data_IF_225086687708
#
_entry.id   IF_225086687708
#
_cell.length_a   1.000
_cell.length_b   1.000
_cell.length_c   1.000
_cell.angle_alpha   90.00
_cell.angle_beta   90.00
_cell.angle_gamma   90.00
#
_symmetry.space_group_name_H-M   'P 1'
#
loop_
_entity.id
_entity.type
_entity.pdbx_description
1 polymer ?
#
# COMPACT_ATOMS: atom_id res chain seq x y z
N UNK A 1 -8.23 20.11 29.93
CA UNK A 1 -7.01 19.03 29.76
C UNK A 1 -7.36 18.57 28.39
N UNK A 2 -6.32 18.36 27.37
CA UNK A 2 -6.40 17.68 26.69
C UNK A 2 -5.91 16.51 27.17
N UNK A 3 -6.82 15.02 26.36
CA UNK A 3 -6.23 13.60 26.40
C UNK A 3 -4.68 13.34 25.73
N UNK A 4 -4.22 12.64 26.40
CA UNK A 4 -2.39 12.06 25.48
C UNK A 4 -3.29 11.36 24.64
N UNK A 5 -2.21 11.55 23.44
CA UNK A 5 -3.02 10.66 22.18
C UNK A 5 -2.06 9.54 22.49
N UNK A 6 -3.09 8.63 21.87
CA UNK A 6 -2.48 6.99 22.08
C UNK A 6 -2.02 6.06 20.96
N UNK A 7 -2.32 6.71 19.96
CA UNK A 7 -1.79 6.24 18.75
C UNK A 7 -1.34 7.16 17.95
N UNK A 8 -0.60 6.64 16.82
CA UNK A 8 -0.10 8.12 15.94
C UNK A 8 -1.25 8.31 14.72
N UNK A 9 -2.47 7.26 14.74
CA UNK A 9 -3.60 8.43 14.28
C UNK A 9 -4.22 9.28 15.09
N UNK A 10 -4.20 9.26 16.22
CA UNK A 10 -4.77 9.94 17.39
C UNK A 10 -3.95 11.38 17.12
N UNK A 11 -2.94 11.18 16.73
CA UNK A 11 -1.40 12.24 16.71
C UNK A 11 -1.97 13.20 14.97
N UNK A 12 -2.13 12.25 14.14
CA UNK A 12 -2.30 12.61 12.68
C UNK A 12 -4.01 13.38 12.50
N UNK A 13 -4.88 13.02 13.72
CA UNK A 13 -6.38 13.36 13.98
C UNK A 13 -6.19 14.65 14.04
N UNK A 14 -5.23 15.23 14.99
CA UNK A 14 -5.13 16.18 15.97
C UNK A 14 -4.41 17.31 15.33
N UNK A 15 -3.06 16.58 14.05
CA UNK A 15 -2.07 17.57 13.42
C UNK A 15 -2.57 17.17 11.97
N UNK A 16 -3.78 17.59 11.48
CA UNK A 16 -3.67 16.98 9.60
C UNK A 16 -2.68 18.03 9.25
N UNK A 17 -2.64 16.91 8.73
CA UNK A 17 -0.98 17.75 7.57
C UNK A 17 -2.23 18.83 6.89
N UNK A 18 -1.34 19.85 6.23
CA UNK A 18 -1.45 21.17 5.30
C UNK A 18 -2.34 20.70 4.15
N UNK A 19 -3.36 21.46 3.70
CA UNK A 19 -3.00 21.05 1.68
C UNK A 19 -2.02 21.21 0.99
N UNK A 20 -1.24 20.19 0.62
CA UNK A 20 -0.43 19.89 -0.44
C UNK A 20 1.03 19.53 0.46
N UNK A 21 0.75 18.54 1.99
CA UNK A 21 1.97 17.87 2.42
C UNK A 21 1.67 16.11 1.94
N UNK A 22 0.14 16.06 1.39
CA UNK A 22 -0.07 14.71 0.80
C UNK A 22 0.15 14.23 -0.42
N UNK A 23 1.15 14.32 -0.58
CA UNK A 23 1.84 14.07 -1.92
C UNK A 23 2.36 12.63 -2.26
N UNK A 24 2.28 11.91 -1.48
CA UNK A 24 2.96 10.41 -1.25
C UNK A 24 2.15 9.74 -2.60
N UNK A 25 2.52 8.63 -3.63
CA UNK A 25 2.09 8.05 -4.36
C UNK A 25 2.56 6.63 -4.48
N UNK A 26 2.55 6.03 -5.00
CA UNK A 26 2.91 4.44 -5.22
C UNK A 26 3.67 4.61 -6.11
N UNK A 27 4.34 5.37 -7.14
CA UNK A 27 5.54 5.79 -7.93
C UNK A 27 6.53 6.26 -7.25
N UNK A 28 6.18 7.10 -6.06
CA UNK A 28 6.70 7.34 -5.02
C UNK A 28 7.77 6.58 -3.83
N UNK A 29 6.67 5.41 -3.54
CA UNK A 29 7.16 4.34 -2.73
C UNK A 29 8.10 3.97 -3.43
N UNK A 30 7.88 3.29 -5.06
CA UNK A 30 8.83 2.82 -5.52
C UNK A 30 10.30 3.45 -5.72
N UNK A 31 10.18 4.74 -5.98
CA UNK A 31 11.69 5.30 -6.08
C UNK A 31 12.34 5.20 -4.77
N UNK A 32 11.60 5.01 -3.41
CA UNK A 32 11.90 5.23 -2.44
C UNK A 32 12.47 3.62 -2.03
N UNK A 33 12.18 2.74 -2.48
CA UNK A 33 12.68 0.97 -2.74
C UNK A 33 14.11 1.36 -3.11
N UNK A 34 13.66 1.87 -4.70
CA UNK A 34 15.23 1.89 -5.36
C UNK A 34 16.54 2.76 -5.07
N UNK A 35 15.90 3.33 -3.57
CA UNK A 35 16.91 4.47 -2.92
C UNK A 35 17.52 3.37 -1.83
N UNK A 36 17.21 2.63 -1.82
CA UNK A 36 17.48 1.79 -0.38
C UNK A 36 16.55 1.58 0.59
N UNK A 37 15.91 2.40 0.83
CA UNK A 37 15.14 2.78 1.82
C UNK A 37 14.02 1.46 2.26
N UNK A 38 13.44 1.19 3.39
CA UNK A 38 12.74 0.23 3.66
C UNK A 38 11.28 0.05 3.16
N UNK A 39 10.98 -0.96 1.97
CA UNK A 39 9.90 -1.19 1.39
C UNK A 39 8.52 -1.34 2.07
N UNK A 40 8.66 -1.44 3.67
CA UNK A 40 7.54 -1.58 4.37
C UNK A 40 6.90 -1.03 4.90
N UNK A 41 8.22 0.28 5.69
CA UNK A 41 8.16 1.72 6.11
C UNK A 41 7.45 2.73 5.09
N UNK A 42 7.85 2.40 3.67
CA UNK A 42 7.42 3.14 2.72
C UNK A 42 5.75 3.20 2.43
N UNK A 43 5.51 1.60 2.47
CA UNK A 43 4.32 1.56 2.32
C UNK A 43 3.41 1.88 3.29
N UNK A 44 3.62 1.64 4.46
CA UNK A 44 2.71 2.31 5.58
C UNK A 44 2.99 3.76 5.83
N UNK A 45 3.76 4.09 5.62
CA UNK A 45 3.53 5.92 5.04
C UNK A 45 2.39 6.06 4.00
N UNK A 46 2.44 5.70 3.04
CA UNK A 46 1.74 5.84 1.89
C UNK A 46 0.17 5.62 2.79
N UNK A 47 0.36 4.78 3.13
CA UNK A 47 -1.02 4.21 3.69
C UNK A 47 -1.90 4.73 4.56
N UNK A 48 -1.15 5.17 5.36
CA UNK A 48 -1.05 6.25 6.19
C UNK A 48 -1.73 7.90 5.78
N UNK A 49 -1.11 8.07 4.50
CA UNK A 49 -1.42 9.25 4.19
C UNK A 49 -2.53 9.44 3.17
N UNK A 50 -2.67 7.97 2.80
CA UNK A 50 -3.89 7.55 1.76
C UNK A 50 -5.04 8.02 2.53
N UNK A 51 -5.06 7.00 3.94
CA UNK A 51 -6.41 7.34 4.58
C UNK A 51 -6.70 8.48 5.24
N UNK A 52 -5.47 9.75 4.43
CA UNK A 52 -6.31 10.76 5.75
C UNK A 52 -6.66 11.98 4.71
N UNK A 53 -6.68 11.38 3.17
CA UNK A 53 -6.81 11.72 1.59
C UNK A 53 -8.70 11.81 1.14
N UNK A 54 -9.17 12.87 1.06
CA UNK A 54 -10.60 12.82 0.57
C UNK A 54 -10.90 12.16 -0.72
N UNK A 55 -11.60 11.94 -0.86
CA UNK A 55 -12.41 11.35 -2.17
C UNK A 55 -11.58 11.90 -3.90
N UNK A 56 -11.16 13.22 -3.36
CA UNK A 56 -10.94 13.69 -4.53
C UNK A 56 -9.66 13.67 -5.09
N UNK A 57 -8.45 13.40 -3.75
CA UNK A 57 -7.26 13.54 -4.07
C UNK A 57 -6.55 12.30 -3.93
N UNK A 58 -7.43 10.91 -3.85
CA UNK A 58 -6.76 9.65 -3.81
C UNK A 58 -6.45 8.80 -5.00
N UNK A 59 -7.54 9.21 -5.90
CA UNK A 59 -6.83 8.81 -7.89
C UNK A 59 -5.18 9.38 -7.62
N UNK A 60 -4.89 10.45 -7.71
CA UNK A 60 -3.68 11.03 -8.01
C UNK A 60 -2.70 10.22 -7.08
N UNK A 61 -2.90 9.42 -5.95
CA UNK A 61 -1.97 8.31 -5.21
C UNK A 61 -1.96 7.47 -5.91
N UNK A 62 -2.36 6.67 -6.97
CA UNK A 62 -2.62 5.49 -7.29
C UNK A 62 -2.03 5.56 -8.87
N UNK A 63 -2.16 6.78 -9.78
CA UNK A 63 -2.58 6.72 -11.03
C UNK A 63 -1.22 6.82 -11.80
N UNK A 64 -0.04 6.94 -11.33
CA UNK A 64 0.99 7.39 -11.83
C UNK A 64 2.15 5.67 -11.71
N UNK A 65 2.58 5.24 -12.59
CA UNK A 65 3.17 4.16 -12.89
C UNK A 65 4.68 3.84 -12.13
N UNK A 66 4.50 3.13 -11.10
CA UNK A 66 5.90 2.97 -10.56
C UNK A 66 6.97 2.31 -11.88
N UNK A 67 8.17 2.66 -11.84
CA UNK A 67 9.12 2.11 -12.45
C UNK A 67 9.50 1.08 -11.57
N UNK A 68 10.07 -0.06 -12.55
CA UNK A 68 10.33 -1.13 -11.51
C UNK A 68 11.49 -1.03 -10.40
N UNK A 69 11.15 -1.87 -8.86
CA UNK A 69 11.91 -1.45 -8.00
C UNK A 69 13.27 -2.11 -8.02
N UNK A 70 13.49 -2.87 -9.05
CA UNK A 70 14.51 -3.90 -8.67
C UNK A 70 14.45 -4.81 -8.09
N UNK A 71 13.00 -5.67 -7.08
CA UNK A 71 12.85 -6.62 -6.66
C UNK A 71 11.18 -6.98 -7.27
N UNK A 72 10.91 -8.37 -8.38
CA UNK A 72 9.73 -8.52 -8.45
C UNK A 72 8.60 -8.32 -7.79
N UNK A 73 8.94 -9.26 -6.42
CA UNK A 73 8.20 -9.36 -5.31
C UNK A 73 7.49 -7.77 -5.09
N UNK A 74 8.15 -6.61 -4.70
CA UNK A 74 7.78 -5.03 -4.61
C UNK A 74 6.24 -4.89 -6.02
N UNK A 75 7.27 -4.89 -6.73
CA UNK A 75 6.26 -4.73 -8.12
C UNK A 75 5.20 -5.30 -8.04
N UNK A 76 5.12 -6.47 -8.01
CA UNK A 76 3.89 -6.96 -7.72
C UNK A 76 2.82 -6.57 -6.50
N UNK A 77 3.47 -6.32 -5.73
CA UNK A 77 2.69 -5.94 -3.86
C UNK A 77 2.16 -4.38 -4.81
N UNK A 78 3.22 -3.45 -5.17
CA UNK A 78 2.92 -1.89 -5.28
C UNK A 78 1.21 -2.32 -6.79
N UNK A 79 1.26 -3.36 -7.33
CA UNK A 79 0.72 -3.29 -8.48
C UNK A 79 -0.60 -4.13 -8.10
N UNK A 80 -1.02 -5.13 -6.67
CA UNK A 80 -1.79 -5.39 -6.32
C UNK A 80 -2.45 -4.60 -5.40
N UNK A 81 -1.78 -3.26 -4.77
CA UNK A 81 -1.82 -2.44 -3.58
C UNK A 81 -2.95 -1.41 -4.66
N UNK A 82 -2.61 -0.99 -5.57
CA UNK A 82 -3.45 -0.28 -6.79
C UNK A 82 -4.44 -0.93 -6.58
N UNK A 83 -4.84 -2.06 -7.62
CA UNK A 83 -6.02 -2.63 -7.88
C UNK A 83 -7.01 -2.81 -6.52
N UNK A 84 -6.21 -3.26 -5.58
CA UNK A 84 -7.21 -3.29 -4.27
C UNK A 84 -7.78 -1.76 -3.55
N UNK A 85 -6.55 -0.70 -3.82
CA UNK A 85 -7.51 0.75 -3.27
C UNK A 85 -8.75 1.04 -4.28
N UNK A 86 -8.00 0.73 -5.36
CA UNK A 86 -8.86 1.19 -6.26
C UNK A 86 -10.60 0.56 -5.88
N UNK A 87 -10.35 -0.63 -5.95
CA UNK A 87 -11.92 -1.76 -5.73
C UNK A 87 -12.62 -0.94 -4.41
N UNK A 88 -11.73 -0.79 -3.35
CA UNK A 88 -12.10 -0.31 -1.95
C UNK A 88 -12.92 0.94 -2.11
N UNK A 89 -12.17 1.61 -2.76
CA UNK A 89 -12.83 3.48 -2.61
C UNK A 89 -13.47 4.27 -4.24
N UNK A 90 -13.69 2.43 -5.19
CA UNK A 90 -14.11 3.16 -6.45
C UNK A 90 -13.74 3.89 -6.87
N UNK A 91 -12.43 3.73 -7.23
CA UNK A 91 -11.62 4.86 -8.28
C UNK A 91 -11.56 3.63 -9.70
N UNK A 92 -11.37 4.47 -10.78
CA UNK A 92 -10.11 3.08 -11.56
C UNK A 92 -8.66 2.58 -11.37
N UNK A 93 -9.06 1.29 -11.89
CA UNK A 93 -8.07 0.41 -11.64
C UNK A 93 -7.23 1.29 -12.61
N UNK A 94 -5.69 1.21 -12.05
CA UNK A 94 -4.86 1.99 -13.23
C UNK A 94 -4.67 0.86 -13.99
N UNK A 95 -4.04 1.28 -15.41
CA UNK A 95 -3.54 0.20 -16.35
C UNK A 95 -2.23 -0.44 -15.80
N UNK A 96 -1.45 0.89 -15.28
CA UNK A 96 0.13 0.06 -14.99
C UNK A 96 -0.29 -1.35 -13.94
N UNK A 97 -1.49 -1.27 -12.91
CA UNK A 97 -1.09 -2.08 -12.25
C UNK A 97 -1.47 -3.88 -12.85
N UNK A 98 -1.91 -4.05 -14.10
CA UNK A 98 -2.22 -5.41 -14.41
C UNK A 98 -1.16 -5.93 -15.48
N UNK A 99 0.00 -5.07 -15.84
CA UNK A 99 1.21 -5.44 -16.50
C UNK A 99 1.75 -6.66 -16.29
N UNK A 100 2.27 -7.66 -16.91
CA UNK A 100 2.80 -8.75 -16.65
C UNK A 100 3.81 -8.48 -15.55
N UNK A 101 4.62 -8.06 -15.12
CA UNK A 101 5.73 -7.72 -14.22
C UNK A 101 5.33 -7.29 -12.76
N UNK A 102 3.75 -7.47 -12.56
CA UNK A 102 3.08 -7.29 -11.52
C UNK A 102 2.57 -8.25 -11.11
N UNK A 103 2.63 -9.61 -11.74
CA UNK A 103 2.37 -11.11 -10.85
C UNK A 103 3.65 -11.87 -11.14
N UNK A 104 3.51 -12.83 -10.17
CA UNK A 104 4.55 -13.45 -9.47
C UNK A 104 4.39 -14.78 -10.08
N UNK A 105 5.44 -15.51 -10.61
CA UNK A 105 5.34 -16.91 -10.51
C UNK A 105 5.62 -17.49 -9.30
N UNK A 106 5.97 -17.18 -8.52
CA UNK A 106 6.05 -18.10 -7.14
C UNK A 106 5.31 -17.14 -5.90
N UNK A 107 4.56 -17.87 -4.85
CA UNK A 107 4.25 -17.24 -3.88
C UNK A 107 5.37 -16.20 -2.86
N UNK A 108 4.88 -15.66 -2.71
CA UNK A 108 5.80 -14.50 -1.05
C UNK A 108 4.77 -14.13 -0.21
N UNK A 109 5.15 -14.37 0.98
CA UNK A 109 4.44 -14.21 1.69
C UNK A 109 5.02 -13.12 2.59
N UNK A 110 4.23 -11.92 2.69
CA UNK A 110 5.09 -10.51 3.44
C UNK A 110 5.70 -10.29 4.67
N UNK A 111 4.70 -11.24 5.59
CA UNK A 111 5.53 -12.23 6.87
C UNK A 111 6.49 -13.15 7.08
N UNK A 112 7.79 -13.32 7.56
CA UNK A 112 8.49 -14.12 7.63
C UNK A 112 7.85 -15.38 8.52
N UNK A 113 7.29 -14.88 9.63
CA UNK A 113 6.58 -15.40 10.69
C UNK A 113 5.67 -16.92 9.78
N UNK A 114 6.39 -18.33 10.09
CA UNK A 114 5.54 -18.80 9.52
C UNK A 114 4.05 -19.71 10.02
N UNK A 115 3.82 -18.86 11.12
CA UNK A 115 2.58 -19.25 11.92
C UNK A 115 1.73 -18.45 11.41
N UNK A 116 2.22 -17.34 10.65
CA UNK A 116 0.96 -16.46 9.83
C UNK A 116 0.55 -17.03 8.28
N UNK A 117 1.09 -17.95 7.76
CA UNK A 117 1.14 -18.13 6.11
C UNK A 117 -0.73 -18.66 6.37
N UNK A 118 -1.05 -19.30 6.86
CA UNK A 118 -2.49 -19.56 7.17
C UNK A 118 -3.64 -18.93 6.67
N UNK A 119 -3.34 -17.70 7.69
CA UNK A 119 -3.83 -16.58 7.92
C UNK A 119 -3.75 -15.78 7.20
N UNK A 120 -2.59 -15.23 6.58
CA UNK A 120 -2.53 -14.86 4.74
C UNK A 120 -3.16 -15.32 3.69
N UNK A 121 -3.48 -16.72 3.64
CA UNK A 121 -3.69 -17.21 2.74
C UNK A 121 -5.43 -16.93 2.39
N UNK A 122 -5.83 -17.37 3.89
CA UNK A 122 -7.20 -17.08 4.17
C UNK A 122 -7.39 -15.74 4.15
N UNK A 123 -7.03 -14.70 4.74
CA UNK A 123 -7.29 -13.41 4.47
C UNK A 123 -6.78 -12.25 3.23
N UNK A 124 -5.66 -12.87 2.37
CA UNK A 124 -4.84 -11.88 1.49
C UNK A 124 -6.56 -11.48 0.66
N UNK A 125 -6.39 -9.74 0.10
CA UNK A 125 -7.62 -9.81 -0.66
C UNK A 125 -7.30 -10.42 -2.07
N UNK A 126 -8.41 -10.09 -3.05
CA UNK A 126 -8.05 -11.42 -4.40
C UNK A 126 -7.24 -10.50 -5.26
N UNK A 127 -6.94 -9.51 -4.93
CA UNK A 127 -6.37 -8.05 -5.87
C UNK A 127 -4.71 -9.24 -5.45
N UNK A 128 -4.42 -9.14 -4.47
CA UNK A 128 -2.89 -9.88 -3.72
C UNK A 128 -2.72 -11.17 -3.96
N UNK A 129 -4.29 -11.71 -4.28
CA UNK A 129 -4.23 -13.54 -3.97
C UNK A 129 -3.50 -13.62 -5.74
N UNK A 130 -4.28 -13.04 -6.36
CA UNK A 130 -4.03 -13.32 -8.21
C UNK A 130 -2.79 -12.85 -8.35
N UNK A 131 -1.90 -12.25 -7.88
CA UNK A 131 -0.86 -11.74 -7.66
C UNK A 131 0.83 -12.77 -7.43
N UNK A 132 -0.10 -13.92 -6.84
CA UNK A 132 0.84 -14.46 -5.62
C UNK A 132 1.47 -13.55 -4.26
N UNK A 133 0.78 -12.62 -3.67
CA UNK A 133 1.30 -12.01 -3.02
C UNK A 133 0.34 -12.38 -1.44
N UNK A 134 0.81 -12.91 -0.79
CA UNK A 134 0.06 -13.01 0.43
C UNK A 134 0.52 -12.19 1.72
N UNK A 135 -0.73 -11.38 2.03
CA UNK A 135 -0.99 -10.35 3.34
C UNK A 135 -2.34 -10.48 3.95
N UNK A 136 -2.39 -10.29 5.42
CA UNK A 136 -3.05 -10.09 5.97
C UNK A 136 -4.04 -9.25 5.72
N UNK A 137 -4.88 -9.26 5.44
CA UNK A 137 -6.55 -8.01 5.15
C UNK A 137 -5.85 -6.63 6.24
N UNK A 138 -5.77 -7.12 7.58
CA UNK A 138 -5.61 -5.88 8.49
C UNK A 138 -4.17 -4.97 8.23
N UNK A 139 -2.91 -5.80 7.89
CA UNK A 139 -2.06 -4.71 7.08
C UNK A 139 -2.11 -3.43 6.23
N UNK A 140 -3.04 -3.86 5.41
CA UNK A 140 -3.66 -2.74 4.72
C UNK A 140 -5.08 -1.61 5.23
N UNK A 141 -5.25 -1.44 6.52
CA UNK A 141 -6.26 -1.08 6.93
C UNK A 141 -4.97 -0.12 8.11
N UNK A 142 -5.74 1.69 7.92
CA UNK A 142 -4.92 2.34 9.09
C UNK A 142 -5.70 2.45 9.75
N UNK A 143 -5.70 3.05 10.86
CA UNK A 143 -6.82 3.31 11.68
C UNK A 143 -5.99 4.52 12.63
#
# INVERSE_FOLDING_TARGET
MAQPLKTRSDWLAAHPPRAGQLTQTLAGVAARARAGEDFRRAVREFLDEFALRGDDARPAAIADRPEPTGDPRYDAYLGALAEHLAAAHGLARPAWSVEPGRFLDRFWFLSDVPGLRATAIAQAPAAFRRRGVFVPERSLHRV
#
